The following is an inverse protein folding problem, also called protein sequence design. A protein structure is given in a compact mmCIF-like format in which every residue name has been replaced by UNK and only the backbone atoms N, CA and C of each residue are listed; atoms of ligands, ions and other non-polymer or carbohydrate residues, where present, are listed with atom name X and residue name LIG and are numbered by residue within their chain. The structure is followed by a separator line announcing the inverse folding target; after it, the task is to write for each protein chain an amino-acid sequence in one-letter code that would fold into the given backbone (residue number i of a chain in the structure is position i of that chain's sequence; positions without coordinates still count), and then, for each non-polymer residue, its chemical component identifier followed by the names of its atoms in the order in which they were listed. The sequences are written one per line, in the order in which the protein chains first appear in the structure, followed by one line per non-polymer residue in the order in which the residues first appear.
data_IF_238793908916
#
_entry.id   IF_238793908916
#
_cell.length_a   1.000
_cell.length_b   1.000
_cell.length_c   1.000
_cell.angle_alpha   90.00
_cell.angle_beta   90.00
_cell.angle_gamma   90.00
#
_symmetry.space_group_name_H-M   'P 1'
#
loop_
_entity.id
_entity.type
_entity.pdbx_description
1 polymer ?
#
# COMPACT_ATOMS: atom_id res chain seq x y z
N UNK A 1 4.50 16.13 -15.74
CA UNK A 1 4.57 14.95 -16.36
C UNK A 1 5.36 13.95 -15.67
N UNK A 2 4.25 13.03 -15.30
CA UNK A 2 4.89 11.48 -14.11
C UNK A 2 5.70 10.61 -14.43
N UNK A 3 7.24 10.47 -13.80
CA UNK A 3 7.56 9.04 -14.31
C UNK A 3 6.86 8.11 -12.94
N UNK A 4 7.04 6.75 -14.52
CA UNK A 4 6.65 5.46 -13.80
C UNK A 4 7.28 4.55 -14.22
N UNK A 5 7.95 3.49 -13.32
CA UNK A 5 8.98 2.72 -13.55
C UNK A 5 8.46 0.91 -13.03
N UNK A 6 7.73 -0.40 -13.40
CA UNK A 6 8.05 -1.70 -12.86
C UNK A 6 9.29 -2.21 -13.22
N UNK A 7 8.94 -3.31 -12.38
CA UNK A 7 10.22 -4.38 -12.61
C UNK A 7 10.02 -5.38 -13.63
N UNK A 8 11.33 -5.82 -14.34
CA UNK A 8 10.70 -6.65 -15.50
C UNK A 8 11.90 -8.16 -14.70
N UNK A 9 10.48 -8.76 -14.06
CA UNK A 9 10.30 -10.37 -13.81
C UNK A 9 10.99 -11.42 -14.73
N UNK A 10 13.08 -11.43 -14.72
CA UNK A 10 13.83 -12.26 -15.44
C UNK A 10 14.35 -13.11 -14.56
N UNK A 11 13.97 -14.53 -14.39
CA UNK A 11 14.75 -15.12 -13.48
C UNK A 11 16.26 -15.78 -14.35
N UNK A 12 17.23 -15.93 -13.60
CA UNK A 12 18.43 -16.82 -14.03
C UNK A 12 18.85 -17.50 -12.69
N UNK A 13 19.46 -18.33 -13.32
CA UNK A 13 20.33 -19.25 -12.21
C UNK A 13 21.71 -19.01 -11.24
N UNK A 14 21.39 -19.97 -10.41
CA UNK A 14 22.17 -20.09 -8.93
C UNK A 14 23.96 -19.43 -9.10
N UNK A 15 23.90 -19.69 -7.90
CA UNK A 15 24.85 -20.44 -6.83
C UNK A 15 24.86 -19.48 -5.43
N UNK A 16 24.57 -20.58 -4.39
CA UNK A 16 25.88 -20.31 -2.94
C UNK A 16 25.71 -19.42 -2.03
N UNK A 17 25.08 -19.43 -0.77
CA UNK A 17 25.32 -18.64 -0.04
C UNK A 17 24.50 -18.74 1.05
N UNK A 18 24.72 -19.11 2.74
CA UNK A 18 24.34 -19.59 3.44
C UNK A 18 23.69 -18.42 4.59
N UNK A 19 23.25 -18.54 5.56
CA UNK A 19 22.12 -17.98 6.28
C UNK A 19 22.50 -16.96 7.06
N UNK A 20 21.59 -15.01 6.45
CA UNK A 20 21.83 -14.30 7.62
C UNK A 20 20.80 -14.45 8.39
N UNK A 21 21.15 -14.16 9.66
CA UNK A 21 20.13 -13.95 10.47
C UNK A 21 18.74 -13.29 10.48
N UNK A 22 17.61 -13.41 10.81
CA UNK A 22 16.40 -13.08 11.65
C UNK A 22 16.61 -11.60 12.42
N UNK A 23 17.56 -10.74 11.78
CA UNK A 23 17.20 -9.37 12.71
C UNK A 23 15.78 -8.90 12.42
N UNK A 24 14.95 -9.43 13.53
CA UNK A 24 13.95 -8.27 14.00
C UNK A 24 13.81 -7.13 13.65
N UNK A 25 14.17 -6.46 12.25
CA UNK A 25 13.87 -4.99 12.14
C UNK A 25 13.01 -4.08 13.49
N UNK A 26 13.24 -3.24 14.15
CA UNK A 26 12.31 -2.39 15.13
C UNK A 26 11.88 -1.52 14.32
N UNK A 27 10.22 -1.68 14.60
CA UNK A 27 9.57 -0.60 13.90
C UNK A 27 9.68 0.28 14.44
N UNK A 28 10.30 1.73 13.83
CA UNK A 28 9.80 2.89 13.77
C UNK A 28 8.65 2.92 14.02
N UNK A 29 8.62 4.22 14.99
CA UNK A 29 7.65 4.68 16.17
C UNK A 29 6.73 5.60 15.01
N UNK A 30 5.22 5.36 14.47
CA UNK A 30 4.15 5.67 13.77
C UNK A 30 3.06 6.06 14.41
N UNK A 31 2.67 6.78 14.07
CA UNK A 31 1.32 6.90 14.36
C UNK A 31 0.19 7.71 12.93
N UNK A 32 -0.95 6.97 12.76
CA UNK A 32 -2.12 7.40 11.97
C UNK A 32 -2.61 8.70 12.28
N UNK A 33 -3.02 9.31 10.59
CA UNK A 33 -3.98 10.59 10.99
C UNK A 33 -5.00 10.28 9.92
N UNK A 34 -6.33 10.37 10.38
CA UNK A 34 -7.11 10.09 9.67
C UNK A 34 -8.08 11.58 9.03
N UNK A 35 -7.38 11.71 7.57
CA UNK A 35 -8.41 13.26 7.01
C UNK A 35 -10.03 12.94 7.17
N UNK A 36 -10.19 14.12 7.23
CA UNK A 36 -12.15 14.24 6.91
C UNK A 36 -12.54 13.80 5.74
N UNK A 37 -11.68 13.92 4.50
CA UNK A 37 -12.54 13.00 3.52
C UNK A 37 -11.77 11.26 3.29
N UNK A 38 -11.62 10.62 4.55
CA UNK A 38 -10.99 9.51 4.63
C UNK A 38 -9.75 9.08 4.12
N UNK A 39 -9.09 9.89 3.86
CA UNK A 39 -7.85 9.37 3.46
C UNK A 39 -7.17 9.06 4.82
N UNK A 40 -6.40 8.36 4.52
CA UNK A 40 -5.09 7.73 5.74
C UNK A 40 -3.48 8.62 5.56
N UNK A 41 -3.43 8.84 6.83
CA UNK A 41 -1.65 8.96 6.69
C UNK A 41 -0.77 8.83 7.82
N UNK A 42 0.28 7.76 7.25
CA UNK A 42 1.09 7.06 8.39
C UNK A 42 1.98 8.26 8.18
N UNK A 43 2.63 8.32 9.67
CA UNK A 43 3.36 9.72 9.84
C UNK A 43 4.94 9.08 11.50
N UNK A 44 5.45 9.35 10.86
CA UNK A 44 6.98 8.79 11.54
C UNK A 44 7.11 9.75 12.53
N UNK A 45 7.61 9.10 13.77
CA UNK A 45 7.72 10.09 15.31
C UNK A 45 9.14 10.12 15.10
N UNK A 46 9.67 11.37 16.07
CA UNK A 46 8.54 12.82 16.54
C UNK A 46 8.25 13.44 15.46
N UNK A 47 6.85 13.80 15.54
CA UNK A 47 6.39 14.80 15.12
C UNK A 47 4.97 15.81 15.86
N UNK A 48 5.72 16.77 15.64
CA UNK A 48 4.38 17.96 16.36
C UNK A 48 2.96 18.25 16.03
N UNK A 49 1.66 18.31 16.15
CA UNK A 49 0.44 18.36 16.02
C UNK A 49 0.41 19.72 14.90
N UNK A 50 1.22 20.80 15.34
CA UNK A 50 1.38 21.77 14.35
C UNK A 50 1.62 21.30 12.57
N UNK A 51 2.15 20.69 12.96
CA UNK A 51 3.02 19.95 11.46
C UNK A 51 1.93 19.86 10.22
N UNK A 52 0.83 18.80 11.51
CA UNK A 52 -0.35 18.57 10.87
C UNK A 52 -1.65 20.18 10.44
N UNK A 53 -1.82 20.37 11.44
CA UNK A 53 -2.62 22.01 11.50
C UNK A 53 -2.29 22.38 10.81
N UNK A 54 -1.19 22.74 9.99
CA UNK A 54 -1.02 24.11 9.41
C UNK A 54 -1.33 23.30 8.19
N UNK A 55 -1.03 22.76 7.69
CA UNK A 55 -1.93 22.25 5.99
C UNK A 55 -3.07 22.24 5.90
N UNK A 56 -4.03 21.81 7.12
CA UNK A 56 -5.45 21.68 7.49
C UNK A 56 -5.92 22.71 8.20
N UNK A 57 -5.99 24.01 7.83
CA UNK A 57 -6.44 25.44 8.85
C UNK A 57 -7.88 25.06 8.73
N UNK A 58 -8.81 24.17 8.17
CA UNK A 58 -10.17 24.36 8.86
C UNK A 58 -10.25 23.30 10.17
N UNK A 59 -9.63 22.65 10.01
CA UNK A 59 -9.34 21.81 11.26
C UNK A 59 -8.41 21.41 11.92
N UNK A 60 -9.00 21.09 13.25
CA UNK A 60 -8.30 20.98 14.45
C UNK A 60 -8.19 19.11 14.29
N UNK A 61 -6.93 18.82 14.86
CA UNK A 61 -6.47 17.12 15.25
C UNK A 61 -7.01 16.89 16.64
N UNK A 62 -7.74 15.58 16.71
CA UNK A 62 -7.50 14.83 17.80
C UNK A 62 -7.20 13.44 18.22
N UNK A 63 -7.15 13.13 19.23
CA UNK A 63 -6.73 11.72 19.80
C UNK A 63 -7.98 10.67 19.83
N UNK A 64 -7.90 9.65 19.10
CA UNK A 64 -8.55 8.66 18.81
C UNK A 64 -9.25 8.22 20.51
N UNK A 65 -8.08 7.98 21.68
CA UNK A 65 -8.19 7.60 23.37
C UNK A 65 -8.49 9.02 23.78
N UNK A 66 -8.89 9.94 23.60
CA UNK A 66 -9.43 11.00 24.22
C UNK A 66 -10.86 11.29 23.89
N UNK A 67 -11.19 10.23 23.03
CA UNK A 67 -12.65 10.72 22.49
C UNK A 67 -13.39 9.88 23.44
N UNK A 68 -14.87 10.55 24.14
CA UNK A 68 -15.27 10.15 24.81
C UNK A 68 -17.12 10.52 24.14
N UNK A 69 -17.96 10.00 24.08
CA UNK A 69 -19.63 10.09 24.19
C UNK A 69 -20.28 11.21 24.90
N UNK A 70 -20.80 12.29 24.68
CA UNK A 70 -21.53 12.95 25.44
C UNK A 70 -20.30 14.21 25.91
N UNK A 71 -19.42 14.14 25.28
CA UNK A 71 -18.11 15.43 25.45
C UNK A 71 -17.85 16.25 24.40
N UNK A 72 -17.57 17.19 24.35
CA UNK A 72 -17.00 18.20 23.06
C UNK A 72 -15.01 16.97 22.96
N UNK A 73 -14.92 17.27 21.72
CA UNK A 73 -13.44 16.41 21.69
C UNK A 73 -12.83 17.15 21.66
N UNK A 74 -11.39 16.45 22.73
CA UNK A 74 -10.43 17.58 22.85
C UNK A 74 -9.42 17.82 21.35
N UNK A 75 -8.91 18.87 21.60
CA UNK A 75 -7.92 18.91 20.60
C UNK A 75 -6.91 18.98 20.87
N UNK A 76 -6.18 17.84 19.95
CA UNK A 76 -4.27 18.27 20.28
C UNK A 76 -3.31 19.65 20.42
N UNK A 77 -2.75 19.98 21.28
CA UNK A 77 -2.26 21.37 20.80
C UNK A 77 -0.69 21.28 20.48
N UNK A 78 -0.79 22.27 19.46
CA UNK A 78 0.18 22.63 18.51
C UNK A 78 1.40 21.92 19.00
N UNK A 79 2.25 22.54 19.85
CA UNK A 79 3.49 21.63 20.48
C UNK A 79 3.33 20.41 20.68
N UNK A 80 1.94 19.87 20.92
CA UNK A 80 2.25 18.56 21.67
C UNK A 80 2.64 17.50 20.70
N UNK A 81 3.64 16.42 20.64
CA UNK A 81 4.42 15.50 19.59
C UNK A 81 3.15 14.52 19.76
N UNK A 82 2.58 13.61 18.36
CA UNK A 82 2.08 12.77 18.33
C UNK A 82 2.73 11.55 19.16
N UNK A 83 1.78 10.67 19.47
CA UNK A 83 1.99 9.54 20.63
C UNK A 83 2.64 8.04 19.10
N UNK A 84 3.11 7.62 19.66
CA UNK A 84 3.87 6.14 19.02
C UNK A 84 2.33 4.93 18.97
N UNK A 85 1.70 4.51 17.59
CA UNK A 85 0.79 3.61 17.80
C UNK A 85 -0.91 4.26 17.87
N UNK A 86 -0.38 5.87 17.91
CA UNK A 86 -1.51 5.95 18.27
C UNK A 86 -2.58 6.79 16.88
N UNK A 87 -3.59 6.25 16.91
CA UNK A 87 -4.83 6.76 15.53
C UNK A 87 -5.28 8.66 16.17
N UNK A 88 -5.12 9.29 14.75
CA UNK A 88 -5.17 11.02 15.53
C UNK A 88 -6.71 11.05 14.28
N UNK A 89 -7.59 11.80 14.16
CA UNK A 89 -8.88 12.26 13.37
C UNK A 89 -8.33 13.71 13.21
N UNK A 90 -8.41 14.35 11.90
CA UNK A 90 -8.82 15.43 11.58
C UNK A 90 -10.12 16.18 11.46
N UNK A 91 -10.86 16.93 12.43
CA UNK A 91 -12.45 16.85 12.31
C UNK A 91 -12.95 18.60 11.90
N UNK A 92 -13.65 18.99 11.59
CA UNK A 92 -13.67 20.46 11.45
C UNK A 92 -13.68 21.23 12.16
N UNK A 93 -13.39 22.34 12.54
CA UNK A 93 -13.31 23.34 13.48
C UNK A 93 -14.78 23.58 14.26
N UNK A 94 -15.88 23.81 13.13
CA UNK A 94 -17.00 23.85 13.42
C UNK A 94 -17.70 22.75 14.03
N UNK A 95 -17.17 21.28 14.45
CA UNK A 95 -17.50 20.50 15.38
C UNK A 95 -16.69 20.55 16.10
N UNK A 96 -16.22 21.72 17.04
CA UNK A 96 -15.40 21.42 18.37
C UNK A 96 -15.86 21.52 19.55
N UNK A 97 -16.88 22.60 19.50
CA UNK A 97 -17.90 22.57 20.53
C UNK A 97 -19.15 21.88 20.31
N UNK A 98 -19.60 20.90 19.72
CA UNK A 98 -20.30 19.92 19.48
C UNK A 98 -19.61 18.75 20.54
N UNK A 99 -20.54 18.21 21.67
CA UNK A 99 -20.57 16.70 22.37
C UNK A 99 -20.78 15.68 21.21
N UNK A 100 -19.83 14.98 21.06
CA UNK A 100 -19.60 13.70 20.62
C UNK A 100 -20.74 12.44 20.82
N UNK A 101 -21.64 12.32 19.64
CA UNK A 101 -22.65 11.44 19.66
C UNK A 101 -22.68 9.87 19.86
N UNK A 102 -22.91 8.57 20.07
CA UNK A 102 -22.57 7.12 19.58
C UNK A 102 -22.76 7.44 18.31
N UNK A 103 -23.63 7.83 17.44
CA UNK A 103 -23.61 7.77 15.99
C UNK A 103 -21.90 8.52 15.02
N UNK A 104 -22.05 9.72 16.25
CA UNK A 104 -20.53 10.11 15.56
C UNK A 104 -19.27 9.29 15.67
N UNK A 105 -18.89 8.71 17.11
CA UNK A 105 -18.06 8.07 17.56
C UNK A 105 -17.70 6.84 16.46
N UNK A 106 -19.30 6.11 16.25
CA UNK A 106 -19.24 5.20 15.08
C UNK A 106 -19.13 5.37 13.68
N UNK A 107 -19.13 6.72 12.94
CA UNK A 107 -18.68 7.21 11.95
C UNK A 107 -17.37 7.69 11.88
N UNK A 108 -17.05 7.85 13.31
CA UNK A 108 -15.12 7.94 13.13
C UNK A 108 -14.77 6.51 12.83
N UNK A 109 -15.01 5.37 13.42
CA UNK A 109 -14.98 4.31 13.98
C UNK A 109 -14.67 3.48 12.18
N UNK A 110 -15.67 3.83 11.90
CA UNK A 110 -16.23 2.94 10.44
C UNK A 110 -15.12 3.74 9.23
N UNK A 111 -15.02 5.29 9.39
CA UNK A 111 -14.10 6.04 8.69
C UNK A 111 -12.65 5.57 8.59
N UNK A 112 -12.29 5.28 10.17
CA UNK A 112 -10.60 4.81 10.06
C UNK A 112 -10.53 3.18 9.61
N UNK A 113 -11.77 2.17 9.74
CA UNK A 113 -11.99 1.10 9.49
C UNK A 113 -11.34 1.43 7.64
N UNK A 114 -12.24 2.05 7.32
CA UNK A 114 -12.67 1.82 5.88
C UNK A 114 -11.42 2.94 5.21
N UNK A 115 -10.30 3.92 5.38
CA UNK A 115 -9.39 4.33 5.18
C UNK A 115 -8.23 3.00 5.49
N UNK A 116 -8.09 2.49 6.57
CA UNK A 116 -7.18 1.28 6.80
C UNK A 116 -7.70 0.23 5.47
N UNK A 117 -8.71 0.16 5.32
CA UNK A 117 -8.57 -1.34 4.06
C UNK A 117 -9.08 -0.68 2.75
N UNK A 118 -9.03 0.37 2.36
CA UNK A 118 -9.73 0.94 1.06
C UNK A 118 -8.88 0.94 0.27
N UNK A 119 -7.18 0.68 0.51
CA UNK A 119 -6.48 0.47 -0.31
C UNK A 119 -6.37 -0.97 -0.64
N UNK A 120 -6.54 -1.55 -0.11
CA UNK A 120 -6.54 -3.40 0.20
C UNK A 120 -7.86 -3.66 -1.03
N UNK A 121 -9.44 -2.90 -0.71
CA UNK A 121 -10.04 -2.77 -1.78
C UNK A 121 -9.84 -2.61 -3.20
N UNK A 122 -9.51 -1.64 -3.28
CA UNK A 122 -9.13 -1.12 -4.62
C UNK A 122 -8.11 -1.92 -5.12
N UNK A 123 -6.70 -2.35 -4.44
CA UNK A 123 -5.89 -3.49 -4.77
C UNK A 123 -6.92 -4.71 -5.75
N UNK A 124 -7.37 -5.17 -4.42
CA UNK A 124 -8.06 -6.57 -4.69
C UNK A 124 -9.23 -6.11 -6.27
N UNK A 125 -9.88 -5.05 -5.95
CA UNK A 125 -10.90 -5.06 -6.97
C UNK A 125 -10.13 -4.75 -8.48
N UNK A 126 -9.22 -4.43 -8.83
CA UNK A 126 -8.83 -4.05 -10.08
C UNK A 126 -7.94 -5.59 -10.63
N UNK A 127 -7.46 -6.37 -9.68
CA UNK A 127 -6.68 -7.50 -10.08
C UNK A 127 -7.75 -8.80 -10.46
N UNK A 128 -9.08 -8.53 -9.73
CA UNK A 128 -10.08 -9.35 -9.80
C UNK A 128 -11.02 -8.81 -11.07
N UNK A 129 -11.10 -7.98 -11.73
CA UNK A 129 -11.82 -7.50 -12.98
C UNK A 129 -10.90 -7.76 -14.13
N UNK A 130 -9.46 -7.54 -13.91
CA UNK A 130 -8.30 -8.22 -15.05
C UNK A 130 -9.05 -9.70 -15.19
N UNK A 131 -8.40 -10.25 -14.15
CA UNK A 131 -9.00 -11.96 -13.94
C UNK A 131 -9.78 -11.91 -14.22
N UNK A 132 -10.99 -11.51 -14.08
CA UNK A 132 -12.45 -11.97 -14.95
C UNK A 132 -12.68 -11.69 -16.16
N UNK A 133 -11.91 -10.97 -16.89
CA UNK A 133 -11.55 -10.74 -18.00
C UNK A 133 -10.57 -11.45 -19.17
N UNK A 134 -10.00 -12.89 -18.59
CA UNK A 134 -9.03 -13.43 -19.38
C UNK A 134 -9.99 -14.76 -18.24
N UNK A 135 -10.99 -15.06 -17.70
CA UNK A 135 -11.80 -16.38 -17.29
C UNK A 135 -11.05 -16.59 -16.19
N UNK A 136 -10.56 -16.29 -15.48
CA UNK A 136 -10.01 -16.88 -14.08
C UNK A 136 -9.89 -16.38 -12.56
N UNK A 137 -10.36 -17.24 -12.19
CA UNK A 137 -11.12 -17.42 -10.55
C UNK A 137 -10.48 -16.12 -9.91
N UNK A 138 -11.23 -15.09 -9.01
CA UNK A 138 -10.83 -13.70 -8.17
C UNK A 138 -9.75 -14.46 -7.00
N UNK A 139 -8.83 -13.73 -7.15
CA UNK A 139 -7.65 -13.49 -5.72
C UNK A 139 -8.71 -13.16 -4.31
N UNK A 140 -8.42 -13.83 -3.61
CA UNK A 140 -8.86 -13.27 -1.92
C UNK A 140 -7.33 -12.31 -1.28
N UNK A 141 -7.75 -11.49 -0.77
CA UNK A 141 -6.88 -10.84 0.45
C UNK A 141 -6.34 -11.48 1.54
N UNK A 142 -5.27 -11.25 1.44
CA UNK A 142 -4.20 -12.24 2.63
C UNK A 142 -3.70 -10.87 3.40
N UNK A 143 -4.17 -10.72 4.55
CA UNK A 143 -3.68 -9.93 5.63
C UNK A 143 -2.39 -10.33 6.05
N UNK A 144 -2.01 -11.47 5.83
CA UNK A 144 -0.60 -12.00 5.99
C UNK A 144 0.53 -11.10 5.04
N UNK A 145 -0.19 -11.45 3.66
CA UNK A 145 0.30 -10.70 2.27
C UNK A 145 1.03 -9.34 2.64
N UNK A 146 -0.10 -8.60 2.86
CA UNK A 146 -0.03 -7.36 2.92
C UNK A 146 0.39 -6.88 4.18
N UNK A 147 0.72 -7.57 5.64
CA UNK A 147 1.89 -7.21 6.65
C UNK A 147 3.05 -7.16 5.83
N UNK A 148 3.35 -8.33 4.66
CA UNK A 148 5.05 -8.93 4.59
C UNK A 148 5.26 -7.78 3.96
N UNK A 149 4.35 -7.48 2.64
CA UNK A 149 4.36 -6.27 1.38
C UNK A 149 4.71 -4.60 2.48
N UNK A 150 3.77 -4.77 3.35
CA UNK A 150 3.61 -3.42 4.26
C UNK A 150 5.22 -2.92 4.80
N UNK A 151 5.42 -4.25 5.46
CA UNK A 151 7.05 -3.87 5.92
C UNK A 151 8.14 -3.86 5.06
N UNK A 152 8.16 -4.50 4.35
CA UNK A 152 8.86 -4.53 2.88
C UNK A 152 9.31 -3.47 1.75
N UNK A 153 7.54 -2.45 1.90
CA UNK A 153 7.84 -0.78 1.09
C UNK A 153 8.44 -0.02 2.23
N UNK A 154 8.37 -0.25 3.67
CA UNK A 154 8.95 0.72 4.48
C UNK A 154 10.21 0.38 4.63
N UNK A 155 10.61 -0.61 4.80
CA UNK A 155 11.96 -0.83 4.49
C UNK A 155 13.23 -0.09 3.66
N UNK A 156 12.14 -0.76 2.51
CA UNK A 156 12.56 0.16 0.71
C UNK A 156 12.42 1.78 0.90
N UNK A 157 11.84 2.50 1.92
CA UNK A 157 11.52 3.80 2.12
C UNK A 157 12.58 4.35 3.04
N UNK A 158 13.28 3.56 3.64
CA UNK A 158 13.45 4.12 5.01
C UNK A 158 15.12 3.40 4.92
N UNK A 159 15.40 2.85 4.38
CA UNK A 159 16.62 2.09 4.41
C UNK A 159 17.83 2.31 3.31
N UNK A 160 16.61 1.81 2.15
CA UNK A 160 16.91 1.66 0.12
C UNK A 160 16.20 2.85 -0.74
N UNK A 161 16.70 3.82 0.04
CA UNK A 161 16.14 5.06 -0.58
C UNK A 161 14.62 5.19 -1.73
N UNK A 162 14.18 4.16 -1.31
CA UNK A 162 12.83 3.82 -2.13
C UNK A 162 13.28 2.74 -3.39
N UNK A 163 14.33 2.52 -3.46
CA UNK A 163 14.72 1.71 -4.34
C UNK A 163 13.70 0.18 -4.22
N UNK A 164 13.77 -0.40 -5.72
CA UNK A 164 13.09 -1.93 -5.68
C UNK A 164 13.40 -2.63 -4.97
N UNK A 165 12.92 -3.64 -4.73
CA UNK A 165 13.04 -4.47 -3.69
C UNK A 165 13.89 -5.82 -4.46
N UNK A 166 14.06 -6.32 -4.23
CA UNK A 166 14.63 -7.80 -4.37
C UNK A 166 13.46 -8.89 -4.54
N UNK A 167 12.63 -8.90 -5.12
CA UNK A 167 11.80 -10.01 -5.36
C UNK A 167 12.15 -11.72 -5.56
N UNK A 168 12.97 -11.34 -6.72
CA UNK A 168 13.13 -12.56 -7.39
C UNK A 168 14.46 -13.56 -6.49
N UNK A 169 15.38 -13.61 -5.64
CA UNK A 169 16.37 -14.26 -4.05
C UNK A 169 15.13 -14.91 -3.25
N UNK A 170 14.97 -15.75 -2.83
CA UNK A 170 14.38 -16.50 -1.48
C UNK A 170 13.13 -16.03 -1.35
N UNK A 171 12.26 -15.56 -1.86
CA UNK A 171 10.64 -14.79 -2.03
C UNK A 171 10.13 -16.21 -2.51
N UNK A 172 9.31 -16.33 -1.51
CA UNK A 172 7.77 -17.64 -1.40
C UNK A 172 7.26 -17.12 -1.96
N UNK A 173 7.13 -16.29 -2.41
CA UNK A 173 5.78 -15.14 -2.95
C UNK A 173 6.02 -14.72 -4.48
N UNK A 174 5.17 -14.82 -5.40
CA UNK A 174 4.96 -13.98 -6.36
C UNK A 174 5.06 -12.44 -6.11
N UNK A 175 5.31 -11.58 -6.92
CA UNK A 175 5.99 -10.31 -6.20
C UNK A 175 5.85 -9.24 -7.97
N UNK A 176 4.83 -8.30 -7.78
CA UNK A 176 5.26 -7.15 -8.59
C UNK A 176 5.12 -5.84 -7.60
N UNK A 177 6.25 -4.93 -8.37
CA UNK A 177 6.61 -3.64 -7.93
C UNK A 177 6.41 -2.01 -8.83
N UNK A 178 5.96 -1.48 -8.19
CA UNK A 178 5.58 -0.11 -9.11
C UNK A 178 6.40 0.98 -8.29
N UNK A 179 7.16 1.65 -8.98
CA UNK A 179 7.92 3.22 -8.98
C UNK A 179 7.16 4.05 -9.50
N UNK A 180 7.11 5.46 -8.88
CA UNK A 180 5.46 6.33 -9.65
C UNK A 180 5.82 8.03 -8.84
N UNK A 181 6.04 8.72 -10.03
CA UNK A 181 6.29 10.23 -8.97
C UNK A 181 5.24 10.91 -9.95
N UNK A 182 4.89 12.45 -9.11
CA UNK A 182 4.64 13.56 -10.21
C UNK A 182 2.84 13.50 -9.30
N UNK A 183 2.40 12.58 -9.11
CA UNK A 183 0.60 12.28 -8.76
C UNK A 183 0.81 11.87 -7.33
N UNK A 184 -0.66 12.27 -6.72
CA UNK A 184 -1.25 10.90 -5.99
C UNK A 184 -1.63 9.59 -6.97
N UNK A 185 -0.76 8.55 -6.49
CA UNK A 185 -0.48 7.10 -7.13
C UNK A 185 -1.52 6.40 -6.07
N UNK A 186 -2.69 5.65 -6.58
CA UNK A 186 -3.72 5.68 -6.43
C UNK A 186 -3.23 3.57 -6.49
N UNK A 187 -4.07 2.93 -6.14
CA UNK A 187 -3.63 1.27 -5.76
C UNK A 187 -4.36 1.06 -7.44
N UNK A 188 -5.43 1.16 -7.75
CA UNK A 188 -6.11 1.07 -9.66
C UNK A 188 -4.90 1.67 -10.21
N UNK A 189 -4.25 2.96 -9.88
CA UNK A 189 -3.31 3.15 -11.09
C UNK A 189 -1.82 2.13 -11.12
N UNK A 190 -1.95 1.65 -10.12
CA UNK A 190 -0.42 0.89 -9.87
C UNK A 190 -1.53 -0.74 -10.95
N UNK A 191 -2.00 -1.11 -10.34
CA UNK A 191 -2.55 -2.41 -11.09
C UNK A 191 -2.93 -1.72 -12.95
N UNK A 192 -4.07 -0.66 -12.82
CA UNK A 192 -3.68 -0.42 -14.32
C UNK A 192 -2.59 -0.23 -15.15
N UNK A 193 -1.51 0.34 -14.61
CA UNK A 193 0.13 0.42 -14.88
C UNK A 193 0.92 -1.07 -15.65
N UNK A 194 0.25 -1.98 -14.58
CA UNK A 194 0.91 -3.32 -15.01
C UNK A 194 0.02 -3.82 -15.96
N UNK A 195 -1.55 -3.69 -16.10
CA UNK A 195 -2.35 -4.22 -16.98
C UNK A 195 -1.22 -4.09 -18.68
N UNK A 196 -1.10 -2.81 -18.91
CA UNK A 196 -0.28 -1.92 -20.05
C UNK A 196 0.70 -2.95 -20.81
N UNK A 197 1.16 -4.02 -19.97
CA UNK A 197 1.72 -5.44 -20.54
C UNK A 197 0.88 -6.48 -21.45
N UNK A 198 -0.33 -6.18 -21.07
CA UNK A 198 -1.25 -7.00 -21.75
C UNK A 198 -0.99 -7.12 -23.57
N UNK A 199 -0.85 -5.76 -23.83
CA UNK A 199 -0.94 -5.21 -25.30
C UNK A 199 0.72 -5.75 -25.77
N UNK A 200 1.50 -6.71 -25.08
CA UNK A 200 2.70 -7.22 -25.78
C UNK A 200 2.79 -8.91 -25.59
N UNK A 201 1.67 -9.13 -24.98
CA UNK A 201 1.70 -10.82 -24.55
C UNK A 201 0.89 -11.44 -25.40
N UNK A 202 1.47 -12.62 -26.16
CA UNK A 202 0.75 -13.12 -26.51
C UNK A 202 0.68 -14.88 -26.31
N UNK A 203 -0.88 -14.76 -25.81
CA UNK A 203 -1.35 -15.79 -25.03
C UNK A 203 -0.99 -17.32 -26.14
N UNK A 204 -1.18 -17.41 -27.28
CA UNK A 204 -1.69 -18.29 -28.27
C UNK A 204 -0.21 -19.15 -27.91
N UNK A 205 1.12 -18.11 -27.75
CA UNK A 205 2.37 -18.41 -28.13
C UNK A 205 3.72 -18.10 -26.32
N UNK A 206 2.26 -18.52 -25.67
CA UNK A 206 3.06 -17.87 -24.32
C UNK A 206 4.75 -17.25 -24.16
N UNK A 207 4.02 -16.12 -25.47
CA UNK A 207 4.73 -15.09 -25.19
C UNK A 207 4.81 -13.87 -24.80
N UNK A 208 6.49 -13.38 -24.79
CA UNK A 208 6.21 -11.66 -24.70
C UNK A 208 6.30 -11.57 -26.55
N UNK A 209 6.22 -9.83 -26.86
CA UNK A 209 7.30 -9.28 -27.70
C UNK A 209 8.35 -9.05 -27.66
N UNK A 210 9.19 -9.48 -28.46
CA UNK A 210 10.68 -8.72 -28.50
C UNK A 210 11.45 -7.10 -27.55
N UNK A 211 12.04 -7.30 -26.92
CA UNK A 211 11.94 -6.30 -26.02
C UNK A 211 11.12 -5.56 -24.97
N UNK A 212 9.88 -5.77 -24.66
CA UNK A 212 8.88 -5.80 -24.15
C UNK A 212 8.87 -6.83 -22.72
N UNK A 213 8.88 -6.50 -21.99
CA UNK A 213 8.08 -7.44 -20.68
C UNK A 213 6.72 -7.46 -20.46
N UNK A 214 6.55 -8.49 -19.47
CA UNK A 214 4.59 -8.99 -19.53
C UNK A 214 4.81 -9.62 -18.24
N UNK A 215 5.86 -10.02 -17.49
CA UNK A 215 6.16 -10.22 -16.63
C UNK A 215 5.54 -9.86 -15.65
N UNK A 216 5.05 -8.85 -14.99
CA UNK A 216 4.22 -7.92 -14.27
C UNK A 216 2.53 -8.49 -14.59
N UNK A 217 1.92 -7.98 -15.72
CA UNK A 217 0.83 -8.56 -16.79
C UNK A 217 0.34 -10.03 -15.60
N UNK A 218 1.25 -10.87 -16.69
CA UNK A 218 0.96 -12.19 -16.25
C UNK A 218 1.34 -12.83 -15.12
N UNK A 219 1.74 -12.11 -14.11
CA UNK A 219 1.77 -12.28 -13.02
C UNK A 219 -0.22 -11.93 -12.01
N UNK A 220 -0.61 -11.29 -12.97
CA UNK A 220 -1.92 -10.18 -11.82
C UNK A 220 -2.96 -11.07 -12.42
N UNK A 221 -2.78 -11.87 -13.50
CA UNK A 221 -3.92 -12.75 -14.28
C UNK A 221 -3.73 -14.47 -13.77
N UNK A 222 -2.48 -14.43 -12.99
CA UNK A 222 -2.14 -15.95 -12.97
C UNK A 222 -3.03 -16.91 -11.96
N UNK A 223 -3.50 -17.92 -12.98
CA UNK A 223 -4.23 -18.73 -12.65
C UNK A 223 -4.34 -19.58 -11.63
N UNK A 224 -3.44 -19.99 -11.38
CA UNK A 224 -2.92 -21.03 -9.88
C UNK A 224 -3.02 -19.90 -8.58
N UNK A 225 -2.48 -18.67 -8.52
CA UNK A 225 -2.38 -17.60 -7.63
C UNK A 225 -3.76 -17.48 -7.28
N UNK A 226 -3.70 -17.50 -5.50
CA UNK A 226 -5.11 -17.48 -4.97
C UNK A 226 -5.17 -16.33 -3.93
N UNK A 227 -3.89 -15.71 -3.88
CA UNK A 227 -3.97 -14.81 -2.48
C UNK A 227 -3.48 -13.44 -2.83
N UNK A 228 -3.88 -12.71 -2.43
CA UNK A 228 -3.31 -11.34 -2.88
C UNK A 228 -3.00 -10.40 -1.59
N UNK A 229 -1.82 -10.00 -1.38
CA UNK A 229 -1.63 -8.21 -0.44
C UNK A 229 -0.61 -7.52 -0.70
N UNK A 230 -1.03 -6.05 -0.32
CA UNK A 230 -0.11 -4.71 -1.29
C UNK A 230 -0.19 -4.11 -0.19
N UNK A 231 1.16 -3.09 -0.63
CA UNK A 231 1.03 -1.94 -0.23
C UNK A 231 2.42 -1.03 -0.33
N UNK A 232 1.43 0.13 -0.16
CA UNK A 232 2.04 1.56 -1.02
C UNK A 232 3.04 2.10 0.60
N UNK A 233 4.45 2.44 -0.13
CA UNK A 233 4.47 3.79 0.65
C UNK A 233 5.58 5.12 -0.04
N UNK A 234 4.85 5.70 0.30
CA UNK A 234 5.42 7.31 -0.02
C UNK A 234 6.62 7.92 0.55
N UNK A 235 8.07 8.58 -0.67
CA UNK A 235 8.61 8.51 -1.11
C UNK A 235 8.98 10.23 -0.88
N UNK A 236 9.49 10.86 0.18
CA UNK A 236 9.53 12.28 0.76
C UNK A 236 10.70 12.75 -0.48
N UNK A 237 11.37 12.14 -0.73
CA UNK A 237 12.31 13.20 -1.64
C UNK A 237 11.51 14.09 -3.03
N UNK A 238 11.13 12.89 -3.68
CA UNK A 238 10.23 13.51 -4.46
C UNK A 238 8.79 13.18 -5.50
N UNK A 239 8.32 13.38 -4.26
CA UNK A 239 7.12 13.20 -3.88
C UNK A 239 6.29 11.40 -4.69
N UNK A 240 7.60 10.75 -4.65
CA UNK A 240 7.07 9.14 -5.12
C UNK A 240 6.56 8.37 -4.77
N UNK A 241 6.01 7.14 -5.02
CA UNK A 241 5.46 6.15 -4.18
C UNK A 241 5.97 5.10 -4.86
N UNK A 242 6.43 3.73 -3.82
CA UNK A 242 6.42 2.72 -3.94
C UNK A 242 5.59 1.77 -4.13
N UNK A 243 5.23 1.07 -4.75
CA UNK A 243 4.21 -0.18 -4.03
C UNK A 243 4.41 -1.42 -4.40
N UNK A 244 3.89 -2.98 -3.66
CA UNK A 244 4.34 -3.85 -3.74
C UNK A 244 3.32 -4.66 -3.64
N UNK A 245 2.91 -5.55 -4.85
CA UNK A 245 2.13 -6.73 -4.49
C UNK A 245 3.27 -7.94 -4.30
N UNK A 246 2.48 -8.77 -3.40
CA UNK A 246 2.80 -10.71 -2.97
C UNK A 246 1.54 -11.36 -3.85
N UNK A 247 1.36 -12.15 -4.32
CA UNK A 247 1.31 -13.59 -4.84
C UNK A 247 1.23 -14.68 -4.00
N UNK A 248 -0.28 -15.56 -3.52
CA UNK A 248 0.32 -16.98 -3.62
C UNK A 248 -0.27 -17.80 -3.89
N UNK A 249 -0.16 -18.78 -4.21
CA UNK A 249 1.05 -19.37 -4.81
C UNK A 249 1.94 -18.28 -5.93
N UNK A 250 3.28 -18.44 -6.21
CA UNK A 250 3.71 -17.37 -6.89
C UNK A 250 3.68 -17.80 -8.54
N UNK A 251 3.22 -16.85 -8.99
CA UNK A 251 3.24 -17.05 -10.33
C UNK A 251 4.31 -17.31 -11.52
N UNK A 252 4.60 -16.86 -12.66
CA UNK A 252 5.52 -16.88 -13.84
C UNK A 252 6.23 -18.27 -13.92
N UNK A 253 5.45 -19.46 -13.35
CA UNK A 253 6.52 -20.48 -13.80
C UNK A 253 6.80 -20.88 -15.02
N UNK A 254 8.15 -20.83 -15.50
CA UNK A 254 8.91 -21.38 -16.45
C UNK A 254 8.05 -22.29 -17.43
N UNK A 255 7.48 -21.34 -18.66
CA UNK A 255 7.07 -23.09 -19.36
C UNK A 255 5.43 -23.45 -19.01
N UNK A 256 4.97 -22.31 -18.11
CA UNK A 256 3.20 -22.46 -17.86
C UNK A 256 2.83 -21.03 -18.56
N UNK A 257 1.33 -21.42 -19.26
CA UNK A 257 0.63 -20.29 -19.36
C UNK A 257 0.06 -19.65 -18.08
N UNK A 258 -0.24 -18.63 -17.98
CA UNK A 258 -0.80 -17.45 -16.82
C UNK A 258 -2.75 -18.07 -16.85
N UNK A 259 -3.30 -18.48 -18.21
CA UNK A 259 -4.38 -18.47 -18.19
C UNK A 259 -4.46 -19.61 -18.97
#
# INVERSE_FOLDING_TARGET
MGACASTPTRTRNGSRGGPAGSDMIRRAPSSIVIHVDGRMQELKLPKQAKHITSQNPNNFLCNSETMSVGTCVPNVPEEEELQPGQIYFLLPLCEAQKPLSLPDLCALAIKAASALGKDATEYLKAHNQARAAVGVEPLKWSEFLANATSRLVRYQRDNKACNFANLTSGSKYGGNQLWASGQSVTPTMVVDTWLKEKDFYNHTGNSCVPNHSCGVYTQVVWKKSLELGCAQATCVKDQSSLSICFYNPPGNVIGESPY
#
